data_IF_703484411903
#
_entry.id   IF_703484411903
#
_cell.length_a   1.000
_cell.length_b   1.000
_cell.length_c   1.000
_cell.angle_alpha   90.00
_cell.angle_beta   90.00
_cell.angle_gamma   90.00
#
_symmetry.space_group_name_H-M   'P 1'
#
loop_
_entity.id
_entity.type
_entity.pdbx_description
1 polymer ?
#
# COMPACT_ATOMS: atom_id res chain seq x y z
N UNK A 1 35.44 33.68 -26.59
CA UNK A 1 34.58 32.08 -26.86
C UNK A 1 35.93 31.32 -26.50
N UNK A 2 34.91 30.49 -25.64
CA UNK A 2 35.21 29.43 -24.81
C UNK A 2 36.28 28.16 -25.96
N UNK A 3 36.88 27.61 -25.33
CA UNK A 3 37.64 26.62 -26.43
C UNK A 3 36.85 25.13 -26.22
N UNK A 4 36.86 24.93 -27.60
CA UNK A 4 35.85 23.61 -27.85
C UNK A 4 36.32 22.48 -27.01
N UNK A 5 37.30 22.26 -26.08
CA UNK A 5 37.23 21.38 -25.14
C UNK A 5 36.55 21.73 -23.51
N UNK A 6 36.75 22.80 -23.53
CA UNK A 6 35.88 23.39 -22.42
C UNK A 6 34.16 23.70 -22.59
N UNK A 7 34.45 23.56 -23.70
CA UNK A 7 32.38 23.65 -24.20
C UNK A 7 32.47 22.27 -23.96
N UNK A 8 32.80 21.12 -24.28
CA UNK A 8 32.78 19.78 -24.57
C UNK A 8 32.81 19.19 -23.00
N UNK A 9 33.10 19.15 -22.14
CA UNK A 9 33.72 18.95 -20.91
C UNK A 9 32.42 19.92 -19.77
N UNK A 10 32.13 21.11 -20.05
CA UNK A 10 30.64 21.69 -19.52
C UNK A 10 29.30 21.00 -20.18
N UNK A 11 29.30 20.31 -21.35
CA UNK A 11 28.39 20.20 -21.86
C UNK A 11 28.28 18.84 -21.01
N UNK A 12 29.37 18.08 -20.91
CA UNK A 12 29.13 16.31 -20.39
C UNK A 12 28.88 16.44 -18.92
N UNK A 13 29.43 17.71 -18.16
CA UNK A 13 29.07 18.44 -16.74
C UNK A 13 27.44 18.14 -16.73
N UNK A 14 26.84 19.25 -17.55
CA UNK A 14 25.19 19.20 -17.54
C UNK A 14 24.41 18.04 -17.83
N UNK A 15 24.91 17.66 -18.66
CA UNK A 15 24.27 16.30 -18.66
C UNK A 15 24.30 14.91 -17.87
N UNK A 16 25.65 14.99 -17.32
CA UNK A 16 25.19 14.13 -16.13
C UNK A 16 24.82 14.57 -14.89
N UNK A 17 24.12 15.90 -14.89
CA UNK A 17 23.53 15.92 -14.15
C UNK A 17 22.29 15.96 -14.18
N UNK A 18 21.75 16.50 -15.13
CA UNK A 18 20.47 15.41 -16.04
C UNK A 18 20.53 14.29 -15.69
N UNK A 19 21.04 13.51 -16.05
CA UNK A 19 20.91 11.70 -15.50
C UNK A 19 20.86 11.42 -13.90
N UNK A 20 21.59 12.37 -13.15
CA UNK A 20 21.69 11.78 -11.86
C UNK A 20 20.44 12.12 -11.48
N UNK A 21 20.16 13.71 -11.28
CA UNK A 21 18.81 14.31 -11.01
C UNK A 21 17.51 13.03 -11.28
N UNK A 22 17.48 13.15 -12.49
CA UNK A 22 16.60 11.80 -13.19
C UNK A 22 16.60 10.43 -12.44
N UNK A 23 17.64 9.81 -12.15
CA UNK A 23 17.85 8.68 -11.89
C UNK A 23 17.43 8.62 -9.54
N UNK A 24 17.68 9.44 -9.47
CA UNK A 24 17.01 10.29 -8.18
C UNK A 24 15.56 10.57 -8.14
N UNK A 25 15.16 10.95 -9.00
CA UNK A 25 13.38 11.28 -9.29
C UNK A 25 12.80 9.77 -9.09
N UNK A 26 13.37 8.59 -10.16
CA UNK A 26 12.88 6.87 -10.31
C UNK A 26 12.93 6.50 -9.15
N UNK A 27 14.30 7.04 -8.20
CA UNK A 27 14.11 6.34 -6.70
C UNK A 27 13.10 6.69 -5.94
N UNK A 28 13.12 7.54 -5.68
CA UNK A 28 12.32 8.41 -4.91
C UNK A 28 11.00 8.26 -5.08
N UNK A 29 10.66 8.37 -6.24
CA UNK A 29 8.78 7.87 -6.95
C UNK A 29 8.81 6.64 -6.80
N UNK A 30 9.89 5.93 -6.34
CA UNK A 30 9.44 4.05 -5.81
C UNK A 30 9.40 4.14 -4.49
N UNK A 31 10.19 4.77 -4.29
CA UNK A 31 10.13 4.59 -2.15
C UNK A 31 8.83 5.35 -1.81
N UNK A 32 8.66 6.49 -2.50
CA UNK A 32 7.31 6.93 -1.88
C UNK A 32 5.92 6.21 -2.19
N UNK A 33 5.85 5.88 -3.76
CA UNK A 33 4.93 4.84 -3.68
C UNK A 33 4.57 3.41 -2.78
N UNK A 34 5.92 2.85 -2.06
CA UNK A 34 5.93 1.82 -1.18
C UNK A 34 5.49 2.45 0.14
N UNK A 35 6.35 3.59 0.68
CA UNK A 35 5.36 3.95 2.12
C UNK A 35 4.10 4.44 1.72
N UNK A 36 3.96 4.83 0.53
CA UNK A 36 2.30 5.46 0.83
C UNK A 36 1.07 4.18 0.58
N UNK A 37 1.52 2.88 -0.14
CA UNK A 37 1.17 1.79 0.17
C UNK A 37 0.91 1.40 1.31
N UNK A 38 2.36 1.49 1.99
CA UNK A 38 2.19 0.77 3.48
C UNK A 38 1.15 1.49 4.54
N UNK A 39 1.38 3.05 4.76
CA UNK A 39 0.50 4.10 5.29
C UNK A 39 -0.83 3.49 5.12
N UNK A 40 -1.33 3.51 3.80
CA UNK A 40 -2.59 3.28 3.35
C UNK A 40 -3.47 1.72 3.73
N UNK A 41 -2.51 0.88 3.81
CA UNK A 41 -2.75 -0.52 4.21
C UNK A 41 -2.84 -0.54 6.00
N UNK A 42 -1.95 0.30 6.66
CA UNK A 42 -1.64 0.84 7.67
C UNK A 42 -3.23 1.73 8.35
N UNK A 43 -3.46 2.58 8.02
CA UNK A 43 -5.19 2.91 7.98
C UNK A 43 -6.13 1.97 7.87
N UNK A 44 -5.77 1.42 6.94
CA UNK A 44 -6.90 0.28 6.48
C UNK A 44 -7.23 -0.94 7.18
N UNK A 45 -5.67 -1.33 7.91
CA UNK A 45 -6.21 -2.22 8.97
C UNK A 45 -6.41 -1.24 10.49
N UNK A 46 -6.19 0.04 10.75
CA UNK A 46 -7.15 0.35 11.69
C UNK A 46 -8.37 0.98 11.97
N UNK A 47 -8.92 1.04 10.95
CA UNK A 47 -10.35 1.00 10.68
C UNK A 47 -10.72 -0.30 11.05
N UNK A 48 -10.25 -1.62 10.37
CA UNK A 48 -10.96 -2.63 10.25
C UNK A 48 -10.73 -3.14 11.80
N UNK A 49 -9.81 -3.26 12.91
CA UNK A 49 -9.21 -3.07 13.66
C UNK A 49 -9.70 -3.00 14.72
N UNK A 50 -10.46 -1.34 14.44
CA UNK A 50 -11.35 -0.79 15.70
C UNK A 50 -12.98 -1.31 15.58
N UNK A 51 -12.91 -1.50 14.01
CA UNK A 51 -14.59 -1.95 13.83
C UNK A 51 -14.97 -3.37 14.71
N UNK A 52 -13.76 -3.92 14.60
CA UNK A 52 -13.85 -5.48 14.75
C UNK A 52 -13.23 -5.70 16.69
N UNK A 53 -13.17 -4.58 17.33
CA UNK A 53 -12.45 -4.69 18.37
C UNK A 53 -13.11 -5.41 19.33
N UNK A 54 -14.71 -5.62 19.19
CA UNK A 54 -15.35 -6.28 20.36
C UNK A 54 -15.80 -7.48 19.95
N UNK A 55 -15.15 -8.33 18.61
CA UNK A 55 -15.41 -9.47 18.40
C UNK A 55 -13.98 -10.29 19.09
N UNK A 56 -14.51 -11.07 19.59
CA UNK A 56 -13.63 -11.90 20.02
C UNK A 56 -13.15 -13.91 19.09
N UNK A 57 -14.12 -13.66 18.92
CA UNK A 57 -13.94 -15.13 18.19
C UNK A 57 -14.01 -14.88 16.65
N UNK A 58 -13.04 -15.93 15.80
CA UNK A 58 -13.28 -15.50 14.22
C UNK A 58 -14.43 -16.20 13.63
N UNK A 59 -15.18 -16.69 13.83
CA UNK A 59 -16.38 -16.69 13.40
C UNK A 59 -17.48 -16.02 13.28
N UNK A 60 -17.56 -15.08 14.19
CA UNK A 60 -18.22 -13.56 14.73
C UNK A 60 -17.08 -12.31 13.78
N UNK A 61 -15.96 -12.55 13.77
CA UNK A 61 -15.48 -11.64 12.61
C UNK A 61 -15.62 -12.30 11.43
N UNK A 62 -15.66 -13.18 10.73
CA UNK A 62 -16.39 -13.97 9.31
C UNK A 62 -17.69 -12.94 9.39
N UNK A 63 -18.57 -13.63 9.96
CA UNK A 63 -19.79 -13.00 10.45
C UNK A 63 -19.86 -11.49 10.03
N UNK A 64 -19.36 -10.62 10.82
CA UNK A 64 -19.17 -9.62 10.75
C UNK A 64 -18.86 -8.61 9.31
N UNK A 65 -17.61 -9.42 8.77
CA UNK A 65 -17.56 -9.10 7.52
C UNK A 65 -18.41 -9.42 5.98
N UNK A 66 -18.66 -10.49 6.28
CA UNK A 66 -19.71 -11.37 5.67
C UNK A 66 -21.17 -10.23 5.72
N UNK A 67 -21.46 -9.66 6.63
CA UNK A 67 -22.27 -8.23 6.71
C UNK A 67 -22.06 -7.34 6.43
N UNK A 68 -20.85 -6.81 5.96
CA UNK A 68 -20.16 -5.57 5.75
C UNK A 68 -20.62 -6.07 4.37
N UNK A 69 -20.34 -7.06 3.38
CA UNK A 69 -19.84 -6.96 2.18
C UNK A 69 -21.28 -7.11 1.18
N UNK A 70 -22.04 -8.10 2.37
CA UNK A 70 -23.67 -8.08 1.71
C UNK A 70 -24.60 -6.71 1.84
N UNK A 71 -23.85 -5.61 2.70
CA UNK A 71 -24.03 -4.39 3.06
C UNK A 71 -23.50 -3.45 1.25
N UNK A 72 -22.72 -3.83 0.59
CA UNK A 72 -22.67 -3.32 -0.39
C UNK A 72 -21.01 -2.47 0.05
N UNK A 73 -20.65 -1.33 -0.78
CA UNK A 73 -19.30 -0.79 -0.87
C UNK A 73 -19.64 0.08 0.53
N UNK A 74 -18.64 0.43 1.61
CA UNK A 74 -18.42 0.96 2.71
C UNK A 74 -16.85 1.24 2.94
N UNK A 75 -16.43 2.15 3.74
CA UNK A 75 -15.07 1.97 4.38
C UNK A 75 -14.56 0.90 5.03
N UNK A 76 -15.39 -0.03 5.73
CA UNK A 76 -14.75 -1.29 6.26
C UNK A 76 -14.78 -1.97 4.70
N UNK A 77 -15.15 -2.37 3.89
CA UNK A 77 -15.11 -3.18 3.15
C UNK A 77 -14.37 -2.71 1.68
N UNK A 78 -14.02 -1.86 1.87
CA UNK A 78 -12.94 -0.68 1.48
C UNK A 78 -10.97 -0.81 2.08
N UNK A 79 -11.84 -0.69 2.93
CA UNK A 79 -10.55 -1.33 3.77
C UNK A 79 -9.90 -2.69 4.09
N UNK A 80 -10.94 -3.76 4.05
CA UNK A 80 -10.40 -4.96 3.86
C UNK A 80 -10.05 -4.95 2.43
N UNK A 81 -10.38 -4.73 1.54
CA UNK A 81 -9.81 -4.95 -0.16
C UNK A 81 -8.78 -4.32 -0.14
N UNK A 82 -8.03 -2.91 0.52
CA UNK A 82 -6.85 -2.59 0.35
C UNK A 82 -6.28 -3.26 1.04
N UNK A 83 -6.39 -3.63 2.09
CA UNK A 83 -5.20 -4.86 2.89
C UNK A 83 -5.19 -5.90 2.22
N UNK A 84 -5.81 -6.98 1.27
CA UNK A 84 -5.41 -8.28 0.80
C UNK A 84 -4.83 -7.59 -0.44
N UNK A 85 -5.50 -6.82 -0.85
CA UNK A 85 -4.31 -6.43 -2.32
C UNK A 85 -3.10 -5.74 -1.87
N UNK A 86 -2.69 -5.45 -1.05
CA UNK A 86 -1.40 -4.26 -0.60
C UNK A 86 -0.66 -5.19 0.41
N UNK A 87 -1.13 -5.74 0.87
CA UNK A 87 -0.55 -6.13 2.66
C UNK A 87 -1.45 -7.07 3.37
N UNK A 88 -1.61 -8.30 3.12
CA UNK A 88 -2.50 -9.34 3.32
C UNK A 88 -2.52 -10.17 5.03
N UNK A 89 -0.84 -9.92 5.26
CA UNK A 89 -0.33 -10.28 6.67
C UNK A 89 -0.77 -9.15 7.37
N UNK A 90 -1.26 -8.02 7.15
CA UNK A 90 -1.22 -7.04 8.41
C UNK A 90 -2.52 -8.12 8.90
N UNK A 91 -3.61 -8.98 8.75
CA UNK A 91 -4.76 -9.53 9.32
C UNK A 91 -4.07 -10.44 10.19
N UNK A 92 -2.55 -10.94 10.16
CA UNK A 92 -2.72 -11.65 10.90
C UNK A 92 -2.04 -11.36 12.55
N UNK A 93 -2.38 -10.08 12.75
CA UNK A 93 -2.52 -9.38 13.94
C UNK A 93 -3.75 -9.56 14.86
N UNK A 94 -4.77 -9.87 13.90
CA UNK A 94 -6.60 -10.15 14.53
C UNK A 94 -6.98 -11.41 14.28
N UNK A 95 -6.76 -12.35 13.17
CA UNK A 95 -7.14 -13.25 12.67
C UNK A 95 -6.06 -14.17 12.86
N UNK A 96 -6.49 -15.97 12.77
CA UNK A 96 -5.82 -16.56 11.56
C UNK A 96 -5.49 -16.33 10.53
N UNK A 97 -4.54 -17.55 9.60
CA UNK A 97 -4.50 -17.30 7.67
C UNK A 97 -5.48 -18.03 7.18
N UNK A 98 -6.17 -18.91 7.61
CA UNK A 98 -7.31 -19.05 6.79
C UNK A 98 -8.74 -18.40 7.23
N UNK A 99 -8.99 -17.76 7.79
CA UNK A 99 -9.99 -16.67 8.01
C UNK A 99 -9.55 -15.47 7.58
N UNK A 100 -8.21 -15.21 7.73
CA UNK A 100 -7.75 -14.24 6.30
C UNK A 100 -8.40 -14.87 5.12
N UNK A 101 -8.07 -15.86 4.71
CA UNK A 101 -8.10 -16.67 3.01
C UNK A 101 -9.65 -16.70 3.15
N UNK A 102 -10.75 -16.79 4.12
CA UNK A 102 -11.83 -16.71 3.57
C UNK A 102 -12.04 -15.12 3.37
N UNK A 103 -11.62 -14.61 4.06
CA UNK A 103 -12.31 -13.17 4.06
C UNK A 103 -11.85 -12.21 2.90
N UNK A 104 -10.89 -12.35 2.49
CA UNK A 104 -10.02 -12.02 1.06
C UNK A 104 -11.23 -11.96 -0.18
N UNK A 105 -11.20 -13.76 0.07
CA UNK A 105 -12.40 -13.83 -1.16
C UNK A 105 -13.86 -13.45 -1.22
N UNK A 106 -14.08 -12.77 0.35
CA UNK A 106 -15.60 -12.43 0.43
C UNK A 106 -15.83 -10.81 -1.08
N UNK A 107 -14.64 -10.39 -1.46
CA UNK A 107 -14.70 -9.58 -2.03
C UNK A 107 -14.87 -10.21 -3.89
N UNK A 108 -16.34 -10.24 -4.16
CA UNK A 108 -16.99 -10.83 -5.42
C UNK A 108 -17.72 -9.24 -5.28
#
# INVERSE_FOLDING_TARGET
MYSKNKTLLFSFIAVTGWLFAFYIMLIEVRTERDYIKEKVSENAFNIVSQALQNKKDEKEIIAQMESWFSKGWTAQTGSVTTICNNNRDAFKEIMSDDTIKIICRLRI
#
